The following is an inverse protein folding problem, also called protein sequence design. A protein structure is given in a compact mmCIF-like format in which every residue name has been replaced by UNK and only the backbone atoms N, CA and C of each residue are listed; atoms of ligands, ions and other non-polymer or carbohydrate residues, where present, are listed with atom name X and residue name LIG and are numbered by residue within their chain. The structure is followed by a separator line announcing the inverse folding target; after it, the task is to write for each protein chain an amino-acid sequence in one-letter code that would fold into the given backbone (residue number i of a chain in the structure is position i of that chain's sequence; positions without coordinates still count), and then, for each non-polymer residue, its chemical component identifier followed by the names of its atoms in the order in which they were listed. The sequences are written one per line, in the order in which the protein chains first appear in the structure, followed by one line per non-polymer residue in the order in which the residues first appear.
data_IF_046463881325
#
_entry.id   IF_046463881325
#
_cell.length_a   1.000
_cell.length_b   1.000
_cell.length_c   1.000
_cell.angle_alpha   90.00
_cell.angle_beta   90.00
_cell.angle_gamma   90.00
#
_symmetry.space_group_name_H-M   'P 1'
#
loop_
_entity.id
_entity.type
_entity.pdbx_description
1 polymer ?
#
# COMPACT_ATOMS: atom_id res chain seq x y z
N UNK A 1 22.87 -12.65 18.63
CA UNK A 1 21.65 -12.28 18.04
C UNK A 1 22.59 -11.92 16.35
N UNK A 2 22.29 -11.75 15.44
CA UNK A 2 23.04 -11.57 14.19
C UNK A 2 23.13 -9.97 14.09
N UNK A 3 24.13 -9.49 13.79
CA UNK A 3 24.07 -7.84 12.96
C UNK A 3 22.79 -7.85 12.21
N UNK A 4 22.30 -6.41 12.40
CA UNK A 4 21.06 -5.98 11.38
C UNK A 4 22.08 -5.65 10.12
N UNK A 5 21.64 -6.27 8.89
CA UNK A 5 22.24 -6.43 7.28
C UNK A 5 22.07 -4.51 6.67
N UNK A 6 21.61 -3.92 7.02
CA UNK A 6 21.17 -2.47 6.85
C UNK A 6 22.09 -1.57 7.17
N UNK A 7 22.76 -1.82 9.43
CA UNK A 7 23.61 -0.79 9.50
C UNK A 7 24.50 -1.61 10.00
N UNK A 8 25.20 -3.13 9.57
CA UNK A 8 26.27 -3.38 10.14
C UNK A 8 26.19 -3.18 11.29
N UNK A 9 25.47 -3.90 12.08
CA UNK A 9 25.60 -3.66 13.70
C UNK A 9 25.69 -2.49 14.35
N UNK A 10 25.70 -1.18 13.77
CA UNK A 10 25.96 0.02 14.27
C UNK A 10 24.81 0.89 14.61
N UNK A 11 23.43 0.21 14.51
CA UNK A 11 22.39 1.29 14.94
C UNK A 11 21.80 2.06 13.92
N UNK A 12 22.97 2.65 13.24
CA UNK A 12 22.61 4.17 12.37
C UNK A 12 22.98 3.57 10.86
N UNK A 13 22.00 4.20 10.18
CA UNK A 13 22.04 3.97 8.95
C UNK A 13 22.11 5.47 8.23
N UNK A 14 23.24 5.12 6.41
CA UNK A 14 23.11 6.60 6.19
C UNK A 14 22.46 6.59 4.59
N UNK A 15 21.40 6.46 4.45
CA UNK A 15 20.70 7.18 2.91
C UNK A 15 21.08 8.25 2.40
N UNK A 16 20.62 8.36 1.41
CA UNK A 16 20.48 9.45 0.65
C UNK A 16 19.52 10.54 0.76
N UNK A 17 18.89 11.69 0.78
CA UNK A 17 17.45 12.30 0.76
C UNK A 17 17.70 13.39 -0.26
N UNK A 18 16.99 13.91 -0.80
CA UNK A 18 16.64 15.27 -1.04
C UNK A 18 16.84 16.36 -0.70
N UNK A 19 17.52 17.49 -0.86
CA UNK A 19 17.76 18.30 0.10
C UNK A 19 17.93 19.39 -1.05
N UNK A 20 17.09 21.12 -0.40
CA UNK A 20 17.19 22.55 -1.22
C UNK A 20 18.00 23.11 -0.90
N UNK A 21 19.05 23.55 -1.86
CA UNK A 21 20.39 24.21 -1.81
C UNK A 21 19.88 25.79 -1.38
N UNK A 22 20.67 26.64 -0.78
CA UNK A 22 19.81 28.15 -1.08
C UNK A 22 19.97 29.05 -2.23
N UNK A 23 20.17 28.10 -3.20
CA UNK A 23 19.89 28.83 -4.45
C UNK A 23 18.29 27.88 -5.05
N UNK A 24 17.99 27.57 -4.43
CA UNK A 24 16.48 26.42 -4.86
C UNK A 24 16.92 25.23 -5.64
N UNK A 25 17.56 24.17 -5.80
CA UNK A 25 17.84 23.57 -6.20
C UNK A 25 17.89 22.19 -5.06
N UNK A 26 17.79 21.00 -5.91
CA UNK A 26 16.98 20.04 -5.62
C UNK A 26 18.48 19.25 -5.76
N UNK A 27 19.45 18.70 -4.57
CA UNK A 27 20.27 17.51 -4.48
C UNK A 27 20.49 16.81 -3.53
N UNK A 28 21.85 16.10 -3.55
CA UNK A 28 21.00 14.62 -2.73
C UNK A 28 22.83 14.50 -1.48
N UNK A 29 22.09 14.28 -0.33
CA UNK A 29 22.91 14.46 0.52
C UNK A 29 22.62 13.61 1.59
N UNK A 30 23.97 12.41 2.12
CA UNK A 30 24.10 11.60 2.75
C UNK A 30 23.40 11.89 4.09
N UNK A 31 22.93 11.01 4.60
CA UNK A 31 22.78 11.69 6.05
C UNK A 31 23.02 10.43 7.39
N UNK A 32 22.59 10.54 8.43
CA UNK A 32 22.88 9.62 9.42
C UNK A 32 21.73 9.89 10.29
N UNK A 33 20.85 8.67 10.16
CA UNK A 33 19.64 8.36 10.55
C UNK A 33 19.84 7.28 11.70
N UNK A 34 18.55 6.94 12.53
CA UNK A 34 18.81 5.82 13.13
C UNK A 34 18.11 4.53 12.31
N UNK A 35 18.67 3.49 12.62
CA UNK A 35 18.15 2.78 11.73
C UNK A 35 17.20 2.22 11.64
N UNK A 36 15.87 2.25 10.71
CA UNK A 36 14.45 1.79 10.94
C UNK A 36 14.27 0.46 11.07
N UNK A 37 15.07 -0.48 10.58
CA UNK A 37 14.82 -1.95 10.39
C UNK A 37 15.19 -2.53 11.78
N UNK A 38 16.21 -2.00 12.39
CA UNK A 38 17.00 -2.25 13.90
C UNK A 38 16.24 -1.46 15.25
N UNK A 39 15.69 -0.07 14.36
CA UNK A 39 15.28 0.68 15.79
C UNK A 39 16.15 1.34 16.65
N UNK A 40 17.45 1.31 15.81
CA UNK A 40 18.69 1.61 16.36
C UNK A 40 19.93 0.81 17.62
N UNK A 41 18.76 -0.68 17.37
CA UNK A 41 19.58 -1.32 18.50
C UNK A 41 20.71 -2.56 17.93
N UNK A 42 21.41 -2.75 16.68
CA UNK A 42 22.06 -3.00 15.50
C UNK A 42 21.97 -4.16 15.49
N UNK A 43 20.79 -4.81 15.75
CA UNK A 43 20.66 -6.11 15.98
C UNK A 43 19.38 -6.45 14.96
N UNK A 44 19.58 -7.53 14.17
CA UNK A 44 18.30 -8.10 13.43
C UNK A 44 17.46 -8.41 13.99
N UNK A 45 16.08 -7.89 13.72
CA UNK A 45 14.43 -7.88 14.32
C UNK A 45 14.32 -9.46 13.62
N UNK A 46 13.45 -10.27 14.69
CA UNK A 46 12.93 -11.25 14.01
C UNK A 46 11.83 -10.45 13.02
N UNK A 47 11.67 -11.02 11.77
CA UNK A 47 10.64 -10.83 10.62
C UNK A 47 9.31 -10.76 11.39
N UNK A 48 8.67 -9.43 11.52
CA UNK A 48 7.48 -9.32 11.87
C UNK A 48 6.52 -9.80 10.66
N UNK A 49 6.43 -11.51 11.18
CA UNK A 49 4.97 -12.32 10.60
C UNK A 49 3.97 -11.21 11.12
N UNK A 50 3.98 -9.80 9.94
CA UNK A 50 2.62 -8.82 10.11
C UNK A 50 1.78 -9.60 10.60
N UNK A 51 1.09 -9.30 11.96
CA UNK A 51 0.09 -9.58 12.10
C UNK A 51 -1.41 -10.30 11.19
N UNK A 52 -0.93 -10.62 9.72
CA UNK A 52 -2.42 -10.53 8.92
C UNK A 52 -2.52 -12.17 9.08
N UNK A 53 -2.04 -12.85 10.05
CA UNK A 53 -3.24 -13.82 10.82
C UNK A 53 -4.15 -13.57 11.25
N UNK A 54 -4.37 -12.59 11.71
CA UNK A 54 -5.81 -11.73 11.60
C UNK A 54 -6.44 -11.97 10.61
N UNK A 55 -7.50 -13.09 10.18
CA UNK A 55 -8.52 -13.08 9.33
C UNK A 55 -8.74 -11.69 8.73
N UNK A 56 -8.19 -11.33 7.62
CA UNK A 56 -8.50 -10.47 7.26
C UNK A 56 -10.11 -9.94 7.14
N UNK A 57 -10.37 -9.12 7.63
CA UNK A 57 -12.01 -8.60 8.38
C UNK A 57 -12.28 -8.30 6.92
N UNK A 58 -12.99 -9.10 6.21
CA UNK A 58 -13.59 -9.25 4.94
C UNK A 58 -14.03 -7.62 4.57
N UNK A 59 -13.36 -6.86 3.88
CA UNK A 59 -13.58 -5.91 3.57
C UNK A 59 -14.83 -5.80 2.33
N UNK A 60 -15.72 -7.41 1.86
CA UNK A 60 -16.72 -7.77 1.40
C UNK A 60 -17.87 -6.57 2.33
N UNK A 61 -18.90 -5.88 1.27
CA UNK A 61 -19.87 -5.21 2.63
C UNK A 61 -20.90 -6.53 2.52
N UNK A 62 -22.01 -6.23 3.44
CA UNK A 62 -22.56 -7.04 4.13
C UNK A 62 -23.82 -7.82 3.32
N UNK A 63 -23.99 -9.34 2.96
CA UNK A 63 -24.83 -9.84 2.04
C UNK A 63 -25.75 -8.94 1.30
N UNK A 64 -26.82 -7.96 2.07
CA UNK A 64 -28.04 -7.86 1.58
C UNK A 64 -27.46 -6.67 0.63
N UNK A 65 -26.32 -5.77 1.10
CA UNK A 65 -25.21 -4.67 -0.32
C UNK A 65 -25.09 -5.74 -0.92
N UNK A 66 -24.43 -6.94 -1.22
CA UNK A 66 -24.38 -7.43 -2.04
C UNK A 66 -25.62 -8.02 -3.56
N UNK A 67 -26.63 -8.07 -2.55
CA UNK A 67 -27.68 -8.92 -3.38
C UNK A 67 -28.16 -7.66 -4.32
N UNK A 68 -28.27 -6.19 -3.05
CA UNK A 68 -28.81 -4.70 -3.71
C UNK A 68 -27.89 -4.60 -4.94
N UNK A 69 -27.01 -4.60 -4.68
CA UNK A 69 -25.62 -4.26 -6.07
C UNK A 69 -25.95 -5.24 -6.87
N UNK A 70 -25.87 -6.78 -7.09
CA UNK A 70 -26.39 -7.38 -8.52
C UNK A 70 -27.66 -7.39 -8.79
N UNK A 71 -29.18 -7.07 -8.25
CA UNK A 71 -30.02 -6.76 -8.46
C UNK A 71 -29.90 -5.46 -9.45
N UNK A 72 -29.09 -4.01 -9.02
CA UNK A 72 -28.74 -2.97 -9.53
C UNK A 72 -28.04 -3.48 -10.93
N UNK A 73 -26.96 -4.02 -10.97
CA UNK A 73 -26.30 -4.73 -12.02
C UNK A 73 -27.40 -5.05 -12.88
N UNK A 74 -28.27 -6.05 -12.27
CA UNK A 74 -29.10 -6.97 -13.68
C UNK A 74 -30.24 -5.65 -14.34
N UNK A 75 -30.86 -4.86 -13.62
CA UNK A 75 -31.68 -3.93 -14.05
C UNK A 75 -30.83 -2.56 -15.06
N UNK A 76 -29.53 -2.64 -14.97
CA UNK A 76 -28.69 -1.83 -15.96
C UNK A 76 -28.31 -2.53 -16.93
N UNK A 77 -28.19 -3.53 -16.82
CA UNK A 77 -27.82 -4.76 -18.07
C UNK A 77 -29.34 -4.81 -18.93
N UNK A 78 -30.25 -5.04 -18.48
CA UNK A 78 -31.64 -4.89 -19.18
C UNK A 78 -32.11 -4.14 -19.84
N UNK A 79 -31.64 -2.76 -19.23
CA UNK A 79 -32.10 -1.35 -19.99
C UNK A 79 -30.96 -0.86 -20.96
N UNK A 80 -29.54 -1.76 -20.87
CA UNK A 80 -28.93 -1.51 -22.07
C UNK A 80 -28.92 -2.13 -22.89
N UNK A 81 -29.46 -3.25 -23.57
CA UNK A 81 -30.28 -3.83 -23.51
C UNK A 81 -31.19 -3.11 -24.54
N UNK A 82 -32.41 -2.82 -24.06
CA UNK A 82 -33.14 -1.97 -24.36
C UNK A 82 -32.89 -1.23 -25.20
N UNK A 83 -32.43 -0.27 -24.90
CA UNK A 83 -31.33 1.49 -26.11
C UNK A 83 -30.72 0.34 -27.28
N UNK A 84 -29.99 -0.53 -26.86
CA UNK A 84 -29.32 -1.37 -27.96
C UNK A 84 -30.17 -1.77 -29.12
N UNK A 85 -31.20 -2.81 -28.51
CA UNK A 85 -32.62 -2.99 -29.37
C UNK A 85 -32.77 -2.38 -30.16
N UNK A 86 -33.51 -0.80 -29.15
CA UNK A 86 -34.09 0.33 -30.13
C UNK A 86 -32.97 1.18 -31.00
N UNK A 87 -32.12 0.97 -30.82
CA UNK A 87 -30.79 1.57 -31.86
C UNK A 87 -31.01 1.20 -32.72
N UNK A 88 -30.78 -0.27 -33.03
CA UNK A 88 -30.66 -1.25 -34.11
C UNK A 88 -31.92 -1.54 -35.08
N UNK A 89 -33.16 -0.70 -34.73
CA UNK A 89 -34.30 -0.74 -35.47
C UNK A 89 -34.47 0.71 -36.12
N UNK A 90 -33.21 1.59 -35.81
CA UNK A 90 -33.17 3.11 -36.86
C UNK A 90 -32.29 2.58 -37.82
#
# INVERSE_FOLDING_TARGET
MNPCRWCDGTGTWHPEKPHRSEAGEITWIQVAETCRMCVGIGEEQPRQETASSQPARSNAPPVPYRDALRAERERLTTRLQEIDAALSDL
#
